data_IF_378749336529
#
_entry.id   IF_378749336529
#
_cell.length_a   1.000
_cell.length_b   1.000
_cell.length_c   1.000
_cell.angle_alpha   90.00
_cell.angle_beta   90.00
_cell.angle_gamma   90.00
#
_symmetry.space_group_name_H-M   'P 1'
#
loop_
_entity.id
_entity.type
_entity.pdbx_description
1 polymer ?
#
# COMPACT_ATOMS: atom_id res chain seq x y z
N UNK A 1 -5.53 12.56 0.92
CA UNK A 1 -5.33 14.26 -0.02
C UNK A 1 -4.33 13.54 -0.90
N UNK A 2 -3.11 13.80 -0.86
CA UNK A 2 -2.14 13.25 -1.88
C UNK A 2 -2.27 12.61 -2.38
N UNK A 3 -2.22 11.05 -1.71
CA UNK A 3 -2.96 9.82 -1.96
C UNK A 3 -4.42 9.83 -3.08
N UNK A 4 -5.40 10.02 -2.04
CA UNK A 4 -6.40 10.06 -2.89
C UNK A 4 -6.54 10.94 -4.43
N UNK A 5 -5.30 12.22 -4.25
CA UNK A 5 -5.19 12.84 -5.92
C UNK A 5 -4.36 11.83 -6.47
N UNK A 6 -3.43 11.78 -6.37
CA UNK A 6 -2.75 10.17 -7.13
C UNK A 6 -3.61 9.32 -7.90
N UNK A 7 -4.63 8.96 -6.76
CA UNK A 7 -5.54 7.69 -7.15
C UNK A 7 -6.43 8.08 -8.15
N UNK A 8 -7.14 9.56 -7.99
CA UNK A 8 -8.01 10.26 -8.96
C UNK A 8 -7.29 10.41 -10.32
N UNK A 9 -6.10 10.85 -10.37
CA UNK A 9 -5.47 11.13 -11.52
C UNK A 9 -4.87 9.99 -12.26
N UNK A 10 -4.66 8.46 -11.46
CA UNK A 10 -4.23 7.08 -12.39
C UNK A 10 -5.42 7.03 -12.72
N UNK A 11 -6.87 6.40 -12.12
CA UNK A 11 -8.28 6.18 -12.54
C UNK A 11 -8.82 6.89 -14.02
N UNK A 12 -8.36 8.15 -13.86
CA UNK A 12 -8.96 8.96 -14.84
C UNK A 12 -7.94 8.97 -16.03
N UNK A 13 -6.71 8.79 -15.96
CA UNK A 13 -6.27 8.04 -17.16
C UNK A 13 -6.23 6.68 -18.12
N UNK A 14 -6.36 5.47 -16.62
CA UNK A 14 -7.05 4.36 -17.07
C UNK A 14 -8.50 4.34 -17.65
N UNK A 15 -9.35 4.95 -17.16
CA UNK A 15 -10.76 5.35 -17.83
C UNK A 15 -11.40 6.55 -18.70
N UNK A 16 -10.43 7.72 -18.05
CA UNK A 16 -10.95 8.74 -18.56
C UNK A 16 -10.77 8.96 -20.40
N UNK A 17 -10.94 7.85 -21.51
CA UNK A 17 -10.98 8.35 -22.48
C UNK A 17 -13.01 8.38 -23.04
N UNK A 18 -13.38 9.69 -23.63
CA UNK A 18 -13.91 10.10 -23.94
C UNK A 18 -14.09 9.56 -25.89
N UNK A 19 -15.29 9.08 -26.54
CA UNK A 19 -15.61 9.37 -27.27
C UNK A 19 -16.31 11.00 -27.76
N UNK A 20 -15.47 11.79 -28.37
CA UNK A 20 -16.64 13.16 -28.73
C UNK A 20 -16.12 13.35 -30.05
N UNK A 21 -17.37 12.80 -30.62
CA UNK A 21 -17.54 12.39 -32.72
C UNK A 21 -16.14 11.32 -32.84
N UNK A 22 -15.45 11.41 -33.83
CA UNK A 22 -14.78 10.32 -34.75
C UNK A 22 -13.16 10.32 -33.64
N UNK A 23 -13.11 11.18 -33.00
CA UNK A 23 -12.02 11.43 -31.91
C UNK A 23 -12.44 10.82 -30.32
N UNK A 24 -10.97 10.04 -29.97
CA UNK A 24 -10.78 9.56 -28.82
C UNK A 24 -10.11 10.66 -28.38
N UNK A 25 -10.56 11.67 -26.63
CA UNK A 25 -9.91 12.06 -25.81
C UNK A 25 -9.35 11.36 -24.81
N UNK A 26 -8.70 11.75 -23.95
CA UNK A 26 -8.34 11.67 -22.80
C UNK A 26 -8.75 12.85 -21.83
N UNK A 27 -9.40 12.65 -20.62
CA UNK A 27 -9.75 13.74 -19.55
C UNK A 27 -8.34 13.20 -18.72
N UNK A 28 -8.30 14.78 -17.92
CA UNK A 28 -6.85 14.93 -17.22
C UNK A 28 -7.41 15.91 -16.20
N UNK A 29 -7.20 15.20 -15.01
CA UNK A 29 -7.70 16.25 -13.76
C UNK A 29 -6.47 17.26 -13.49
N UNK A 30 -6.89 18.10 -13.01
CA UNK A 30 -5.96 19.31 -12.57
C UNK A 30 -6.43 19.05 -11.16
N UNK A 31 -5.06 19.21 -10.29
CA UNK A 31 -5.78 19.10 -8.67
C UNK A 31 -4.33 19.96 -8.02
N UNK A 32 -5.03 21.18 -7.02
CA UNK A 32 -4.54 21.71 -6.00
C UNK A 32 -4.99 20.96 -4.44
N UNK A 33 -3.79 21.13 -3.51
CA UNK A 33 -3.68 20.96 -2.35
C UNK A 33 -2.58 21.83 -1.47
N UNK A 34 -3.60 22.10 -0.73
CA UNK A 34 -3.11 23.43 0.53
C UNK A 34 -2.99 23.02 1.81
N UNK A 35 -3.08 23.07 3.16
CA UNK A 35 -2.73 23.13 4.19
C UNK A 35 -2.79 24.41 5.02
N UNK A 36 -3.42 24.84 5.63
CA UNK A 36 -3.33 26.32 6.79
C UNK A 36 -5.27 26.37 7.51
N UNK A 37 -4.87 27.22 7.97
CA UNK A 37 -6.10 27.78 8.97
C UNK A 37 -7.24 27.89 8.20
N UNK A 38 -8.46 27.32 8.56
CA UNK A 38 -9.55 28.10 7.64
C UNK A 38 -11.00 27.90 8.48
N UNK A 39 -12.14 28.36 8.74
CA UNK A 39 -13.35 27.72 9.37
C UNK A 39 -14.08 27.26 8.85
N UNK A 40 -14.59 26.09 9.25
CA UNK A 40 -16.02 25.34 8.59
C UNK A 40 -16.72 24.99 9.58
N UNK A 41 -18.19 25.23 8.66
CA UNK A 41 -19.34 25.20 9.51
C UNK A 41 -20.26 25.76 9.05
N UNK A 42 -21.78 25.19 9.40
CA UNK A 42 -23.00 25.64 8.57
C UNK A 42 -23.10 27.29 8.60
N UNK A 43 -23.06 27.94 7.10
CA UNK A 43 -23.19 29.13 7.29
C UNK A 43 -25.01 29.64 6.40
N UNK A 44 -25.42 30.60 6.39
CA UNK A 44 -26.91 30.64 6.42
C UNK A 44 -27.72 31.09 7.52
N UNK A 45 -28.92 31.77 6.45
CA UNK A 45 -30.15 31.90 7.36
C UNK A 45 -30.46 30.84 8.31
N UNK A 46 -31.78 30.85 9.47
CA UNK A 46 -32.60 29.49 9.76
C UNK A 46 -33.26 29.08 8.43
N UNK A 47 -33.53 29.62 7.31
CA UNK A 47 -34.35 28.79 6.27
C UNK A 47 -33.72 28.31 5.29
N UNK A 48 -31.86 28.37 5.06
CA UNK A 48 -31.16 27.67 4.61
C UNK A 48 -29.61 27.68 5.26
N UNK A 49 -29.22 26.62 5.29
CA UNK A 49 -27.84 26.40 5.87
C UNK A 49 -27.04 25.66 5.10
N UNK A 50 -25.91 26.04 4.53
CA UNK A 50 -25.13 25.53 3.88
C UNK A 50 -23.91 25.27 5.02
N UNK A 51 -23.24 23.76 4.56
CA UNK A 51 -21.63 23.66 5.32
C UNK A 51 -20.98 23.81 4.26
N UNK A 52 -19.89 24.98 4.69
CA UNK A 52 -18.85 25.67 3.91
C UNK A 52 -17.88 25.42 4.85
N UNK A 53 -16.42 25.90 3.86
CA UNK A 53 -15.30 25.85 4.29
C UNK A 53 -14.60 27.25 4.05
N UNK A 54 -14.64 28.33 4.74
CA UNK A 54 -13.84 29.99 4.21
C UNK A 54 -12.42 30.12 4.49
N UNK A 55 -11.58 30.21 4.13
CA UNK A 55 -10.41 31.32 4.58
C UNK A 55 -9.09 31.38 3.42
N UNK A 56 -8.43 32.14 3.60
CA UNK A 56 -7.14 32.00 2.63
C UNK A 56 -6.57 30.95 2.29
N UNK A 57 -6.73 29.83 2.77
CA UNK A 57 -6.06 28.77 2.61
C UNK A 57 -6.73 27.81 1.74
N UNK A 58 -8.03 28.03 1.81
CA UNK A 58 -9.09 27.48 0.78
C UNK A 58 -8.83 28.27 -0.84
N UNK A 59 -9.22 29.25 -0.56
CA UNK A 59 -8.74 29.80 -2.12
C UNK A 59 -7.38 29.49 -2.60
N UNK A 60 -6.57 29.65 -2.10
CA UNK A 60 -4.95 29.67 -2.14
C UNK A 60 -4.90 27.71 -2.77
N UNK A 61 -5.83 27.12 -2.10
CA UNK A 61 -5.97 25.19 -2.86
C UNK A 61 -6.82 25.47 -4.38
N UNK A 62 -7.37 26.56 -4.07
CA UNK A 62 -8.17 26.76 -5.84
C UNK A 62 -7.46 27.06 -6.82
N UNK A 63 -6.39 28.16 -6.28
CA UNK A 63 -5.50 29.25 -7.16
C UNK A 63 -4.56 28.09 -7.62
N UNK A 64 -3.95 26.77 -6.68
CA UNK A 64 -2.90 25.76 -7.24
C UNK A 64 -3.44 25.05 -8.26
N UNK A 65 -4.92 24.56 -7.80
CA UNK A 65 -5.86 23.68 -8.97
C UNK A 65 -5.74 24.43 -10.43
N UNK A 66 -5.92 25.63 -10.76
CA UNK A 66 -6.19 26.55 -11.53
C UNK A 66 -4.82 26.59 -12.64
N UNK A 67 -4.21 26.07 -11.85
CA UNK A 67 -2.23 26.55 -12.10
C UNK A 67 -1.61 25.54 -12.77
N UNK A 68 -2.25 24.12 -12.07
CA UNK A 68 -1.70 23.00 -12.27
C UNK A 68 -1.77 22.47 -13.98
N UNK A 69 -0.41 22.43 -14.44
CA UNK A 69 -0.99 21.51 -15.56
C UNK A 69 -1.52 20.34 -16.10
N UNK A 70 -2.33 20.46 -16.91
CA UNK A 70 -3.35 18.51 -16.72
C UNK A 70 -2.56 17.56 -16.59
N UNK A 71 -3.44 16.54 -15.87
CA UNK A 71 -2.58 15.73 -15.18
C UNK A 71 -2.01 15.57 -14.43
N UNK A 72 -1.64 16.69 -13.49
CA UNK A 72 -0.72 16.92 -12.42
C UNK A 72 -1.09 17.69 -11.08
N UNK A 73 -0.53 17.52 -9.90
CA UNK A 73 -1.01 17.93 -8.95
C UNK A 73 0.11 18.80 -8.23
N UNK A 74 -0.91 19.97 -7.87
CA UNK A 74 0.23 20.81 -7.13
C UNK A 74 -0.18 20.85 -5.94
N UNK A 75 0.81 21.14 -4.88
CA UNK A 75 1.22 21.27 -3.26
C UNK A 75 1.43 22.61 -2.66
N UNK A 76 1.19 23.50 -2.12
CA UNK A 76 1.64 24.35 -0.72
C UNK A 76 2.69 24.18 -0.16
N UNK A 77 3.61 25.21 0.44
CA UNK A 77 4.78 25.05 0.68
C UNK A 77 4.63 24.07 2.40
N UNK A 78 3.15 24.46 3.05
CA UNK A 78 2.82 23.71 4.13
C UNK A 78 2.27 21.94 3.88
N UNK A 79 1.87 22.07 3.03
CA UNK A 79 1.40 21.07 2.45
C UNK A 79 2.81 19.77 2.25
N UNK A 80 3.72 20.29 1.41
CA UNK A 80 4.95 19.94 0.84
C UNK A 80 5.71 19.50 2.54
N UNK A 81 5.81 20.65 3.73
CA UNK A 81 6.75 20.09 4.73
C UNK A 81 5.95 18.79 5.54
N UNK A 82 4.63 18.61 5.59
CA UNK A 82 4.23 17.48 6.23
C UNK A 82 4.10 16.42 5.40
N UNK A 83 4.18 16.57 4.19
CA UNK A 83 4.44 14.91 2.99
C UNK A 83 5.91 14.77 2.33
N UNK A 84 6.63 15.46 2.66
CA UNK A 84 8.34 15.30 2.11
C UNK A 84 9.11 14.17 2.23
N UNK A 85 8.79 13.31 3.18
CA UNK A 85 9.06 12.11 3.85
C UNK A 85 8.42 11.29 3.01
N UNK A 86 7.37 10.91 2.49
CA UNK A 86 6.67 9.53 1.88
C UNK A 86 6.32 10.17 0.19
N UNK A 87 6.77 10.85 -0.15
CA UNK A 87 5.98 11.11 -1.54
C UNK A 87 7.42 11.85 -2.51
N UNK A 88 7.84 12.00 -3.52
CA UNK A 88 8.53 12.19 -4.72
C UNK A 88 7.64 13.09 -4.98
N UNK A 89 8.48 14.73 -4.85
CA UNK A 89 7.92 15.65 -4.98
C UNK A 89 9.14 16.75 -5.81
N UNK A 90 8.82 17.81 -6.88
CA UNK A 90 9.25 18.50 -7.23
C UNK A 90 10.48 19.31 -6.68
N UNK A 91 11.29 19.81 -7.07
CA UNK A 91 12.23 21.32 -6.67
C UNK A 91 11.01 22.33 -5.98
N UNK A 92 11.10 23.32 -5.38
CA UNK A 92 9.96 24.29 -5.53
C UNK A 92 9.79 25.13 -6.50
N UNK A 93 8.85 25.94 -6.83
CA UNK A 93 8.64 27.32 -8.22
C UNK A 93 8.10 27.59 -7.76
N UNK A 94 8.49 29.02 -7.67
CA UNK A 94 7.76 30.42 -7.15
C UNK A 94 6.93 30.67 -8.63
N UNK A 95 5.21 30.76 -8.02
CA UNK A 95 3.98 30.99 -8.87
C UNK A 95 3.42 32.60 -8.48
N UNK A 96 2.88 33.27 -9.25
CA UNK A 96 2.04 34.26 -9.20
C UNK A 96 0.88 33.79 -9.25
N UNK A 97 0.19 34.14 -7.84
CA UNK A 97 -1.01 34.20 -7.50
C UNK A 97 -2.20 35.05 -7.36
N UNK A 98 -3.13 35.12 -8.01
CA UNK A 98 -4.42 36.31 -7.94
C UNK A 98 -4.62 36.40 -6.96
N UNK A 99 -4.24 37.90 -5.77
CA UNK A 99 -4.98 38.16 -4.25
C UNK A 99 -3.50 37.83 -3.26
N UNK A 100 -2.48 37.39 -4.14
CA UNK A 100 -1.20 37.61 -3.40
C UNK A 100 -0.34 38.46 -3.48
N UNK A 101 0.73 39.67 -2.89
CA UNK A 101 1.28 40.14 -2.90
C UNK A 101 2.73 39.68 -3.70
N UNK A 102 3.20 38.63 -2.83
CA UNK A 102 3.97 37.70 -3.04
C UNK A 102 3.81 36.57 -4.02
N UNK A 103 5.33 36.27 -4.35
CA UNK A 103 5.06 34.95 -5.08
C UNK A 103 4.83 33.81 -4.20
N UNK A 104 4.29 32.67 -4.59
CA UNK A 104 3.75 31.50 -3.69
C UNK A 104 4.66 30.24 -4.15
N UNK A 105 5.30 30.03 -3.02
CA UNK A 105 6.36 28.47 -3.71
C UNK A 105 5.35 27.55 -3.15
N UNK A 106 5.22 27.21 -4.30
CA UNK A 106 4.57 25.84 -4.86
C UNK A 106 5.61 24.41 -5.24
N UNK A 107 5.06 23.13 -5.26
CA UNK A 107 5.51 21.60 -5.56
C UNK A 107 4.57 20.91 -6.27
N UNK A 108 5.07 20.35 -7.07
CA UNK A 108 4.63 19.41 -7.84
C UNK A 108 4.49 17.75 -7.66
N UNK A 109 3.36 17.74 -7.05
CA UNK A 109 3.88 15.78 -6.27
C UNK A 109 3.25 14.86 -7.69
N UNK A 110 4.58 14.36 -7.74
CA UNK A 110 4.98 13.57 -8.65
C UNK A 110 4.15 11.73 -8.21
N UNK A 111 4.45 10.99 -7.27
CA UNK A 111 4.49 10.12 -7.20
C UNK A 111 4.24 10.01 -5.26
N UNK A 112 4.34 8.89 -5.20
CA UNK A 112 4.59 8.13 -3.60
C UNK A 112 6.08 7.92 -3.75
N UNK A 113 6.85 7.75 -2.82
CA UNK A 113 7.98 7.45 -2.50
C UNK A 113 7.75 5.94 -2.34
N UNK A 114 8.09 4.66 -3.34
CA UNK A 114 7.80 3.32 -2.48
C UNK A 114 8.27 3.40 -1.14
N UNK A 115 7.83 2.81 -0.50
CA UNK A 115 8.03 2.46 1.03
C UNK A 115 8.64 1.29 0.66
N UNK A 116 10.25 1.81 0.69
CA UNK A 116 11.17 0.95 0.60
C UNK A 116 11.54 -0.17 1.53
N UNK A 117 11.32 -1.25 1.21
CA UNK A 117 10.86 -2.29 2.89
C UNK A 117 11.55 -1.99 3.40
N UNK A 118 10.75 -2.03 4.57
CA UNK A 118 10.92 -1.73 6.34
C UNK A 118 12.75 -1.71 5.95
N UNK A 119 12.93 -3.48 5.87
CA UNK A 119 14.56 -3.60 5.39
C UNK A 119 15.46 -2.62 4.91
N UNK A 120 15.05 -2.10 3.82
CA UNK A 120 16.34 -0.93 2.90
C UNK A 120 15.99 -0.04 3.81
N UNK A 121 14.93 0.25 4.72
CA UNK A 121 15.16 1.70 4.95
C UNK A 121 15.87 1.83 5.76
N UNK A 122 15.99 1.24 6.97
CA UNK A 122 16.70 1.17 8.72
C UNK A 122 17.98 0.89 8.24
N UNK A 123 18.56 0.13 7.21
CA UNK A 123 19.99 -0.07 7.15
C UNK A 123 20.83 1.04 7.82
N UNK A 124 20.29 2.87 7.67
CA UNK A 124 20.99 3.58 8.36
C UNK A 124 20.77 4.03 9.52
N UNK A 125 20.18 2.76 10.20
CA UNK A 125 20.06 3.21 11.63
C UNK A 125 21.05 3.05 12.80
N UNK A 126 21.89 3.94 13.35
CA UNK A 126 22.61 3.87 13.72
C UNK A 126 23.37 3.57 15.63
N UNK A 127 21.59 3.71 16.24
CA UNK A 127 21.67 3.45 17.28
C UNK A 127 21.77 1.61 17.68
N UNK A 128 22.70 1.87 18.66
CA UNK A 128 22.60 -0.10 19.11
C UNK A 128 21.47 0.00 19.88
N UNK A 129 21.25 -1.34 19.53
CA UNK A 129 20.22 -2.08 20.01
C UNK A 129 20.13 -2.76 21.65
N UNK A 130 19.26 -2.25 22.56
CA UNK A 130 19.86 -2.54 23.65
C UNK A 130 18.46 -3.18 24.57
N UNK A 131 18.60 -4.08 25.44
CA UNK A 131 17.53 -4.52 26.30
C UNK A 131 16.53 -5.23 25.83
N UNK A 132 16.99 -6.41 25.02
CA UNK A 132 15.60 -6.63 23.98
C UNK A 132 16.29 -8.03 23.94
N UNK A 133 17.42 -8.44 24.30
CA UNK A 133 18.12 -9.71 23.51
C UNK A 133 17.06 -10.95 23.98
N UNK A 134 15.95 -10.78 24.89
CA UNK A 134 15.67 -12.13 25.00
C UNK A 134 14.12 -12.34 24.19
N UNK A 135 13.49 -11.37 23.93
CA UNK A 135 12.66 -11.37 22.81
C UNK A 135 13.61 -11.28 21.37
N UNK A 136 14.41 -10.99 21.19
CA UNK A 136 15.56 -11.46 19.78
C UNK A 136 15.71 -12.91 19.78
N UNK A 137 16.03 -13.48 20.81
CA UNK A 137 16.20 -14.78 20.48
C UNK A 137 15.48 -15.55 20.74
N UNK A 138 13.89 -15.26 21.11
CA UNK A 138 12.50 -15.86 20.56
C UNK A 138 12.48 -16.15 19.41
N UNK A 139 12.40 -15.18 18.95
CA UNK A 139 11.72 -14.54 17.05
C UNK A 139 13.62 -15.66 16.76
N UNK A 140 14.67 -15.49 17.28
CA UNK A 140 15.36 -16.37 16.39
C UNK A 140 15.32 -17.88 16.27
N UNK A 141 15.08 -18.31 17.75
CA UNK A 141 14.20 -19.96 17.81
C UNK A 141 13.17 -19.78 17.46
N UNK A 142 12.43 -19.37 16.47
CA UNK A 142 11.10 -19.25 15.65
C UNK A 142 11.49 -19.43 14.74
N UNK A 143 12.51 -18.39 14.21
CA UNK A 143 12.83 -18.71 12.73
C UNK A 143 13.62 -19.94 12.50
N UNK A 144 14.65 -20.44 13.14
CA UNK A 144 15.36 -21.75 13.42
C UNK A 144 14.03 -22.97 13.02
N UNK A 145 12.91 -22.89 13.78
CA UNK A 145 12.07 -23.85 13.61
C UNK A 145 11.38 -24.08 12.40
N UNK A 146 10.92 -22.71 12.03
CA UNK A 146 10.52 -22.57 10.82
C UNK A 146 11.27 -23.26 9.69
N UNK A 147 12.90 -22.87 9.83
CA UNK A 147 13.84 -23.36 9.27
C UNK A 147 13.76 -24.63 8.82
N UNK A 148 13.44 -25.41 9.81
CA UNK A 148 13.04 -27.30 10.24
C UNK A 148 12.00 -27.93 9.72
N UNK A 149 11.52 -26.43 9.00
CA UNK A 149 10.07 -26.82 8.10
C UNK A 149 8.83 -27.43 9.42
N UNK A 150 8.99 -26.69 10.85
CA UNK A 150 7.99 -26.36 11.59
C UNK A 150 7.24 -25.11 11.87
N UNK A 151 6.46 -24.57 11.19
CA UNK A 151 5.92 -23.89 11.18
C UNK A 151 5.23 -22.50 11.82
N UNK A 152 5.58 -21.11 12.02
CA UNK A 152 5.66 -20.46 13.22
C UNK A 152 4.95 -19.27 13.07
N UNK A 153 4.54 -18.60 14.30
CA UNK A 153 3.41 -17.95 13.81
C UNK A 153 3.68 -16.72 14.99
N UNK A 154 4.23 -15.61 15.30
CA UNK A 154 4.34 -14.74 16.07
C UNK A 154 3.71 -13.60 16.02
N UNK A 155 3.05 -12.93 17.30
CA UNK A 155 2.94 -11.68 17.11
C UNK A 155 3.19 -11.27 18.19
N UNK A 156 3.57 -9.56 17.41
CA UNK A 156 4.31 -8.48 18.62
C UNK A 156 3.60 -7.74 18.50
N UNK A 157 3.53 -7.25 19.97
CA UNK A 157 2.71 -6.51 20.86
C UNK A 157 3.44 -5.62 21.90
N UNK A 158 2.44 -4.13 21.66
CA UNK A 158 3.41 -3.06 23.00
C UNK A 158 3.06 -1.62 22.22
N UNK A 159 3.76 -1.10 23.09
CA UNK A 159 3.40 0.63 22.89
C UNK A 159 3.96 1.26 21.78
N UNK A 160 3.41 2.09 21.34
CA UNK A 160 3.70 2.50 20.12
C UNK A 160 5.59 3.15 20.61
N UNK A 161 6.44 3.07 18.96
CA UNK A 161 7.74 3.73 19.72
C UNK A 161 8.32 2.82 20.27
N UNK A 162 7.42 1.65 20.70
CA UNK A 162 8.65 0.95 21.72
C UNK A 162 10.03 0.21 20.93
N UNK A 163 10.14 0.32 20.06
CA UNK A 163 10.95 -0.34 19.19
C UNK A 163 10.15 -1.86 18.55
N UNK A 164 9.41 -2.36 18.21
CA UNK A 164 8.70 -4.00 17.65
C UNK A 164 9.35 -3.70 16.25
N UNK A 165 9.15 -2.47 15.32
CA UNK A 165 10.04 -2.42 14.45
C UNK A 165 11.52 -2.29 14.22
N UNK A 166 11.93 -1.73 15.57
CA UNK A 166 13.46 -2.44 15.34
C UNK A 166 14.04 -3.40 15.81
N UNK A 167 13.31 -4.36 16.53
CA UNK A 167 13.19 -5.72 17.22
C UNK A 167 13.33 -7.14 15.61
N UNK A 168 12.11 -6.54 14.18
CA UNK A 168 12.20 -7.39 12.98
C UNK A 168 13.39 -6.94 12.33
N UNK A 169 13.76 -5.53 12.29
CA UNK A 169 15.31 -5.22 11.92
C UNK A 169 16.65 -5.96 12.32
N UNK A 170 16.69 -6.16 13.54
CA UNK A 170 17.75 -6.96 14.02
C UNK A 170 17.44 -8.46 13.88
N UNK A 171 16.47 -9.06 13.70
CA UNK A 171 15.96 -10.22 13.35
C UNK A 171 16.54 -10.93 11.83
N UNK A 172 16.42 -9.48 11.55
CA UNK A 172 16.86 -9.52 9.68
C UNK A 172 18.42 -9.35 9.13
N UNK A 173 18.92 -9.49 10.17
CA UNK A 173 20.33 -9.23 10.11
C UNK A 173 21.21 -10.28 10.55
N UNK A 174 20.21 -11.58 11.17
CA UNK A 174 20.67 -13.06 11.89
C UNK A 174 20.79 -13.86 9.98
N UNK A 175 22.05 -14.48 9.79
CA UNK A 175 22.82 -15.10 9.21
C UNK A 175 21.63 -16.20 8.29
N UNK A 176 20.60 -16.79 9.45
CA UNK A 176 19.63 -17.87 8.74
C UNK A 176 18.59 -17.24 7.87
N UNK A 177 18.05 -15.82 8.68
CA UNK A 177 17.48 -15.04 7.56
C UNK A 177 17.35 -14.88 6.17
N UNK A 178 18.56 -14.89 5.67
CA UNK A 178 19.37 -14.57 4.65
C UNK A 178 19.06 -16.12 3.57
N UNK A 179 18.66 -17.29 4.52
CA UNK A 179 18.10 -18.31 3.65
C UNK A 179 16.44 -18.82 3.51
N UNK A 180 16.05 -17.23 4.17
CA UNK A 180 14.35 -17.38 3.74
C UNK A 180 14.02 -16.08 2.42
N UNK A 181 12.71 -16.03 1.88
CA UNK A 181 12.03 -15.46 1.02
C UNK A 181 11.20 -14.19 1.95
N UNK A 182 11.99 -13.21 2.13
CA UNK A 182 11.01 -12.48 2.76
C UNK A 182 9.85 -11.34 2.28
N UNK A 183 8.82 -11.65 2.72
CA UNK A 183 7.92 -10.66 2.04
C UNK A 183 7.41 -9.62 3.43
N UNK A 184 6.85 -8.65 3.11
CA UNK A 184 5.97 -7.92 4.02
C UNK A 184 4.99 -7.19 3.17
N UNK A 185 3.52 -7.11 3.99
CA UNK A 185 2.36 -6.47 4.08
C UNK A 185 2.46 -5.50 5.24
N UNK A 186 1.83 -4.61 4.63
CA UNK A 186 1.16 -3.48 5.27
C UNK A 186 0.10 -2.90 5.64
N UNK A 187 -1.04 -3.24 6.93
CA UNK A 187 -1.87 -2.64 7.17
C UNK A 187 -2.16 -1.28 7.42
N UNK A 188 -3.19 -0.52 6.64
CA UNK A 188 -3.59 0.74 6.67
C UNK A 188 -4.55 1.32 7.10
N UNK A 189 -4.88 2.23 8.49
CA UNK A 189 -5.77 2.76 8.84
C UNK A 189 -7.18 3.44 7.44
N UNK A 190 -6.61 3.23 6.32
CA UNK A 190 -7.54 3.88 5.09
C UNK A 190 -7.74 2.90 4.15
N UNK A 191 -6.84 1.76 4.63
CA UNK A 191 -8.05 0.34 3.65
C UNK A 191 -8.24 -0.16 4.68
N UNK A 192 -8.91 -0.29 5.64
CA UNK A 192 -9.57 -1.22 6.92
C UNK A 192 -10.81 -1.80 5.71
N UNK A 193 -11.57 -0.97 5.16
CA UNK A 193 -12.85 -1.78 4.23
C UNK A 193 -11.95 -2.48 2.94
N UNK A 194 -10.82 -2.27 2.70
CA UNK A 194 -10.73 -3.43 1.43
C UNK A 194 -9.79 -4.58 1.62
N UNK A 195 -10.43 -5.48 1.25
CA UNK A 195 -9.63 -6.88 1.50
C UNK A 195 -8.99 -7.51 0.86
N UNK A 196 -8.27 -7.60 1.79
CA UNK A 196 -7.06 -8.66 1.07
C UNK A 196 -5.84 -7.69 1.16
N UNK A 197 -5.67 -6.20 1.99
CA UNK A 197 -4.76 -4.76 1.05
C UNK A 197 -3.47 -5.91 1.72
N UNK A 198 -2.90 -6.49 2.68
CA UNK A 198 -1.40 -6.26 2.92
C UNK A 198 -0.89 -7.35 1.69
N UNK A 199 -1.95 -8.41 1.57
CA UNK A 199 -1.87 -9.56 0.51
C UNK A 199 -1.20 -9.09 -0.62
N UNK A 200 -1.61 -7.80 -0.84
CA UNK A 200 -1.73 -7.17 -2.51
C UNK A 200 -0.24 -6.65 -2.82
N UNK A 201 0.59 -6.38 -1.30
CA UNK A 201 2.37 -6.16 -1.54
C UNK A 201 2.89 -7.10 -1.57
N UNK A 202 2.54 -8.55 -0.46
CA UNK A 202 2.93 -9.56 -1.03
C UNK A 202 3.34 -10.47 -2.37
N UNK A 203 2.00 -10.67 -3.26
CA UNK A 203 1.72 -11.08 -4.33
C UNK A 203 2.42 -10.22 -5.03
N UNK A 204 2.51 -8.99 -5.33
CA UNK A 204 3.03 -7.79 -5.98
C UNK A 204 4.69 -8.24 -5.71
N UNK A 205 5.27 -8.53 -4.57
CA UNK A 205 7.02 -9.05 -4.92
C UNK A 205 6.65 -10.33 -5.31
N UNK A 206 6.02 -11.92 -4.84
CA UNK A 206 6.38 -12.80 -5.13
C UNK A 206 5.92 -13.03 -7.06
N UNK A 207 5.51 -12.22 -7.48
CA UNK A 207 5.32 -11.91 -9.16
C UNK A 207 6.10 -11.08 -9.74
N UNK A 208 7.04 -10.26 -9.22
CA UNK A 208 8.50 -9.50 -9.49
C UNK A 208 7.59 -8.18 -10.42
N UNK A 209 5.69 -8.12 -10.01
CA UNK A 209 5.43 -7.06 -10.58
C UNK A 209 6.05 -5.33 -10.06
N UNK A 210 6.33 -4.85 -11.26
CA UNK A 210 6.81 -3.59 -11.17
C UNK A 210 5.74 -2.54 -11.04
N UNK A 211 6.19 -1.08 -11.20
CA UNK A 211 4.84 -0.04 -10.86
C UNK A 211 4.56 0.99 -12.27
N UNK A 212 5.64 0.42 -13.18
CA UNK A 212 5.56 0.63 -15.10
C UNK A 212 5.30 -0.72 -15.78
N UNK A 213 4.69 -1.51 -15.05
CA UNK A 213 4.36 -3.05 -15.84
C UNK A 213 3.07 -2.38 -16.51
N UNK A 214 3.21 -3.23 -17.71
CA UNK A 214 1.38 -2.55 -18.03
C UNK A 214 0.26 -3.74 -18.15
N UNK A 215 -0.71 -3.54 -18.39
CA UNK A 215 -1.34 -4.93 -18.07
C UNK A 215 -1.50 -6.17 -17.96
N UNK A 216 -0.43 -6.43 -20.12
CA UNK A 216 -0.45 -7.43 -20.34
C UNK A 216 1.22 -8.29 -19.48
N UNK A 217 1.87 -7.44 -19.52
CA UNK A 217 2.89 -7.51 -18.44
C UNK A 217 2.78 -8.44 -17.37
N UNK A 218 1.37 -7.47 -16.63
CA UNK A 218 1.17 -7.65 -15.45
C UNK A 218 1.05 -9.57 -14.99
N UNK A 219 0.08 -9.92 -15.97
CA UNK A 219 -1.27 -11.17 -16.22
C UNK A 219 0.39 -12.22 -16.61
N UNK A 220 1.54 -11.29 -17.65
CA UNK A 220 2.28 -12.94 -18.17
C UNK A 220 3.39 -13.31 -17.07
N UNK A 221 4.06 -12.46 -16.23
CA UNK A 221 4.77 -12.48 -14.76
C UNK A 221 3.39 -13.02 -13.83
N UNK A 222 2.18 -13.29 -13.69
CA UNK A 222 1.55 -13.91 -12.45
C UNK A 222 1.32 -15.41 -13.19
N UNK A 223 1.17 -15.48 -14.34
CA UNK A 223 0.68 -16.58 -15.05
C UNK A 223 1.70 -17.92 -14.93
N UNK A 224 3.60 -17.38 -15.33
CA UNK A 224 4.50 -17.71 -15.89
C UNK A 224 4.76 -18.10 -14.16
N UNK A 225 4.67 -17.22 -13.24
CA UNK A 225 4.87 -17.43 -11.59
C UNK A 225 4.18 -18.42 -11.08
N UNK A 226 3.03 -17.98 -11.36
CA UNK A 226 2.43 -19.31 -10.56
C UNK A 226 2.85 -20.82 -11.63
N UNK A 227 2.93 -21.11 -13.00
CA UNK A 227 3.53 -22.16 -13.46
C UNK A 227 5.19 -22.25 -12.67
N UNK A 228 5.37 -21.75 -12.45
CA UNK A 228 6.79 -21.91 -11.47
C UNK A 228 7.14 -22.49 -10.26
N UNK A 229 5.89 -21.72 -9.55
CA UNK A 229 5.52 -22.40 -8.17
C UNK A 229 4.76 -23.77 -8.07
N UNK A 230 3.74 -23.83 -8.91
CA UNK A 230 2.84 -24.89 -9.14
C UNK A 230 2.06 -24.76 -9.67
N UNK A 231 1.73 -25.19 -10.86
CA UNK A 231 1.08 -25.25 -12.37
C UNK A 231 -0.05 -26.02 -12.40
N UNK A 232 -0.81 -26.66 -11.33
CA UNK A 232 -1.23 -27.12 -11.01
C UNK A 232 -2.48 -26.15 -10.47
N UNK A 233 -1.83 -25.15 -10.03
CA UNK A 233 -2.68 -23.87 -9.51
C UNK A 233 -3.19 -23.01 -10.86
N UNK A 234 -2.81 -23.06 -12.16
CA UNK A 234 -3.21 -22.22 -12.79
C UNK A 234 -4.01 -21.45 -13.14
N UNK A 235 -4.96 -22.18 -12.99
CA UNK A 235 -6.92 -22.25 -13.00
C UNK A 235 -6.83 -20.77 -12.10
N UNK A 236 -6.22 -20.51 -11.03
CA UNK A 236 -6.15 -19.78 -9.94
C UNK A 236 -6.04 -18.10 -10.54
N UNK A 237 -5.47 -17.82 -11.82
CA UNK A 237 -4.44 -16.76 -12.07
C UNK A 237 -5.81 -15.97 -12.23
N UNK A 238 -6.70 -15.94 -12.79
CA UNK A 238 -8.02 -15.11 -12.49
C UNK A 238 -8.05 -14.47 -10.92
N UNK A 239 -7.95 -14.80 -9.53
CA UNK A 239 -8.03 -14.30 -8.71
C UNK A 239 -6.59 -13.56 -8.74
N UNK A 240 -5.13 -13.57 -8.69
CA UNK A 240 -4.18 -12.84 -8.55
C UNK A 240 -4.41 -11.63 -9.40
N UNK A 241 -4.95 -12.35 -11.11
CA UNK A 241 -5.12 -11.06 -11.50
C UNK A 241 -5.78 -10.09 -11.32
N UNK A 242 -7.15 -10.50 -10.51
CA UNK A 242 -8.23 -9.40 -9.95
C UNK A 242 -7.50 -8.70 -8.24
N UNK A 243 -6.44 -9.68 -7.80
CA UNK A 243 -6.12 -8.79 -7.03
C UNK A 243 -5.38 -7.48 -7.03
N UNK A 244 -4.22 -7.88 -8.28
CA UNK A 244 -3.15 -6.59 -8.65
C UNK A 244 -3.70 -5.88 -9.70
N UNK A 245 -4.25 -6.34 -10.52
CA UNK A 245 -4.80 -5.55 -11.52
C UNK A 245 -5.80 -5.01 -11.06
N UNK A 246 -6.00 -3.91 -10.86
CA UNK A 246 -7.41 -2.87 -10.49
C UNK A 246 -8.67 -2.77 -11.39
N UNK A 247 -8.46 -3.64 -12.57
CA UNK A 247 -9.08 -3.16 -13.18
C UNK A 247 -10.54 -3.86 -13.53
N UNK A 248 -10.53 -5.28 -12.96
CA UNK A 248 -11.87 -6.07 -12.96
C UNK A 248 -12.57 -5.86 -11.83
N UNK A 249 -13.73 -5.79 -11.52
CA UNK A 249 -14.75 -5.53 -10.49
C UNK A 249 -13.96 -5.35 -9.12
N UNK A 250 -13.95 -4.72 -8.14
CA UNK A 250 -13.64 -4.90 -7.14
C UNK A 250 -13.55 -5.68 -6.17
N UNK A 251 -12.73 -6.13 -5.45
CA UNK A 251 -12.39 -6.98 -5.03
C UNK A 251 -13.96 -7.48 -3.70
N UNK A 252 -14.60 -6.06 -3.52
CA UNK A 252 -15.68 -6.11 -2.91
C UNK A 252 -16.78 -6.71 -3.63
N UNK A 253 -16.93 -6.38 -5.05
CA UNK A 253 -17.87 -6.87 -5.85
C UNK A 253 -18.03 -8.33 -6.10
N UNK A 254 -16.90 -9.39 -6.05
CA UNK A 254 -16.63 -10.59 -5.61
C UNK A 254 -17.08 -11.45 -4.83
N UNK A 255 -16.63 -10.86 -3.36
CA UNK A 255 -17.12 -11.45 -1.97
C UNK A 255 -18.57 -10.64 -1.88
N UNK A 256 -19.12 -9.56 -2.66
CA UNK A 256 -20.87 -10.23 -2.78
C UNK A 256 -21.15 -11.14 -2.88
N UNK A 257 -20.24 -12.28 -4.04
CA UNK A 257 -20.48 -13.09 -4.53
C UNK A 257 -20.33 -14.11 -3.97
N UNK A 258 -21.16 -14.94 -2.78
CA UNK A 258 -20.76 -16.11 -2.31
C UNK A 258 -19.94 -16.34 -1.04
N UNK A 259 -20.18 -17.18 0.12
CA UNK A 259 -19.07 -17.65 1.12
C UNK A 259 -18.19 -18.39 0.41
N UNK A 260 -18.98 -18.93 -0.66
CA UNK A 260 -17.85 -20.13 -1.52
C UNK A 260 -16.59 -19.47 -2.05
N UNK A 261 -16.83 -18.34 -2.87
CA UNK A 261 -15.12 -17.80 -4.08
C UNK A 261 -14.78 -17.47 -2.72
N UNK A 262 -14.72 -16.54 -1.54
CA UNK A 262 -14.25 -16.29 -0.38
C UNK A 262 -13.39 -17.13 0.12
N UNK A 263 -14.20 -18.65 0.22
CA UNK A 263 -13.02 -19.93 0.73
C UNK A 263 -12.35 -20.67 -0.41
N UNK A 264 -12.64 -20.89 -1.37
CA UNK A 264 -12.23 -20.74 -2.59
C UNK A 264 -10.53 -20.26 -3.08
N UNK A 265 -10.68 -19.22 -2.75
CA UNK A 265 -9.68 -18.03 -3.09
C UNK A 265 -8.61 -17.81 -1.73
N UNK A 266 -9.44 -17.70 -0.55
CA UNK A 266 -8.72 -18.10 0.74
C UNK A 266 -7.70 -19.64 0.34
N UNK A 267 -8.01 -20.85 0.16
CA UNK A 267 -7.56 -21.99 -0.32
C UNK A 267 -6.08 -21.92 -1.17
N UNK A 268 -6.56 -21.55 -2.25
CA UNK A 268 -5.93 -21.32 -3.24
C UNK A 268 -4.34 -20.63 -2.97
N UNK A 269 -4.85 -19.68 -2.56
CA UNK A 269 -3.52 -18.22 -1.40
C UNK A 269 -2.61 -19.31 -1.07
N UNK A 270 -3.26 -19.71 0.58
CA UNK A 270 -2.41 -20.30 0.91
C UNK A 270 -1.75 -21.83 0.62
N UNK A 271 -2.04 -22.21 -0.66
CA UNK A 271 -1.56 -23.54 -1.85
C UNK A 271 -0.38 -23.01 -2.22
N UNK A 272 -0.75 -21.54 -2.78
CA UNK A 272 0.54 -21.00 -3.24
C UNK A 272 1.55 -20.48 -2.48
N UNK A 273 1.02 -19.70 -1.30
CA UNK A 273 2.80 -19.43 -0.30
C UNK A 273 3.01 -20.99 0.23
N UNK A 274 2.41 -22.11 0.18
CA UNK A 274 3.06 -23.47 0.53
C UNK A 274 3.91 -24.10 -0.29
N UNK A 275 3.12 -24.11 -1.37
CA UNK A 275 4.40 -24.25 -2.81
C UNK A 275 5.08 -23.39 -2.77
N UNK A 276 4.96 -21.81 -2.31
CA UNK A 276 6.16 -21.32 -2.63
C UNK A 276 7.62 -21.57 -1.49
N UNK A 277 6.63 -21.50 -0.65
CA UNK A 277 7.67 -21.83 0.71
C UNK A 277 8.41 -23.08 0.73
N UNK A 278 7.91 -24.25 0.26
CA UNK A 278 8.76 -25.33 -0.08
C UNK A 278 9.47 -25.09 -0.69
N UNK A 279 9.86 -23.96 -2.14
CA UNK A 279 11.29 -24.42 -2.77
C UNK A 279 12.03 -23.30 -1.95
N UNK A 280 11.80 -22.95 -1.00
CA UNK A 280 12.92 -21.69 -0.36
C UNK A 280 12.04 -21.39 1.30
N UNK A 281 12.48 -21.47 1.95
CA UNK A 281 11.63 -21.21 3.43
C UNK A 281 10.89 -19.51 3.46
N UNK A 282 10.18 -19.37 3.82
CA UNK A 282 9.12 -18.09 3.93
C UNK A 282 8.99 -17.06 4.82
N UNK A 283 9.43 -15.68 5.10
CA UNK A 283 9.27 -15.20 6.13
C UNK A 283 8.55 -13.89 6.06
N UNK A 284 7.13 -14.45 6.30
CA UNK A 284 5.92 -12.76 6.25
C UNK A 284 5.76 -12.15 7.15
N UNK A 285 6.40 -10.58 6.81
CA UNK A 285 6.15 -9.71 8.14
C UNK A 285 4.82 -9.13 7.97
N UNK A 286 3.62 -8.82 8.67
CA UNK A 286 2.67 -7.99 8.60
C UNK A 286 2.99 -7.15 9.58
N UNK A 287 2.51 -5.36 9.14
CA UNK A 287 2.64 -4.55 9.53
C UNK A 287 1.57 -3.85 10.15
N UNK A 288 1.25 -3.35 11.50
CA UNK A 288 0.05 -2.68 11.87
C UNK A 288 -1.30 -3.18 11.75
N UNK A 289 -0.93 -4.53 11.90
CA UNK A 289 -1.98 -5.30 12.40
C UNK A 289 -3.17 -4.58 12.67
N UNK A 290 -3.26 -4.06 13.69
CA UNK A 290 -4.40 -3.33 14.51
C UNK A 290 -4.96 -2.78 12.93
N UNK A 291 -4.56 -2.28 12.21
CA UNK A 291 -5.60 -1.61 10.96
C UNK A 291 -5.79 -3.36 10.00
N UNK A 292 -6.17 -4.25 10.30
CA UNK A 292 -6.01 -5.21 9.65
C UNK A 292 -7.41 -5.65 9.00
N UNK A 293 -7.96 -5.66 7.77
CA UNK A 293 -9.42 -5.90 7.45
C UNK A 293 -10.01 -7.16 7.64
N UNK A 294 -11.04 -7.37 8.13
CA UNK A 294 -11.75 -8.65 8.49
C UNK A 294 -11.42 -9.96 7.99
N UNK A 295 -11.30 -9.74 6.34
CA UNK A 295 -11.37 -10.88 5.63
C UNK A 295 -9.42 -11.22 5.13
N UNK A 296 -8.80 -10.35 5.48
CA UNK A 296 -7.19 -10.72 5.78
C UNK A 296 -6.72 -10.91 7.42
N UNK A 297 -7.99 -10.62 8.33
CA UNK A 297 -7.84 -11.15 9.89
C UNK A 297 -8.20 -12.95 9.74
N UNK A 298 -8.93 -12.99 9.05
CA UNK A 298 -9.86 -14.29 8.54
C UNK A 298 -8.58 -15.17 8.14
N UNK A 299 -8.16 -14.45 6.72
CA UNK A 299 -6.77 -15.23 6.12
C UNK A 299 -5.48 -15.69 6.79
N UNK A 300 -5.44 -14.76 7.89
CA UNK A 300 -3.97 -14.87 8.84
C UNK A 300 -4.80 -15.93 9.87
N UNK A 301 -5.72 -15.57 10.44
CA UNK A 301 -6.47 -17.10 11.01
C UNK A 301 -6.70 -18.23 10.56
N UNK A 302 -6.50 -18.60 9.19
CA UNK A 302 -6.90 -20.39 8.85
C UNK A 302 -4.83 -20.13 8.53
N UNK A 303 -4.52 -19.61 7.81
CA UNK A 303 -3.02 -19.83 7.79
C UNK A 303 -2.32 -20.42 9.81
N UNK A 304 -2.68 -19.97 10.29
CA UNK A 304 -1.87 -20.20 11.60
C UNK A 304 -2.46 -21.50 12.32
N UNK A 305 -3.63 -21.93 11.76
CA UNK A 305 -4.04 -23.29 11.82
C UNK A 305 -3.35 -24.54 11.54
N UNK A 306 -2.70 -24.02 9.89
CA UNK A 306 -1.84 -24.97 9.22
C UNK A 306 -0.55 -24.69 8.83
N UNK A 307 0.12 -23.85 9.07
CA UNK A 307 1.52 -23.01 8.31
C UNK A 307 2.17 -24.40 9.47
N UNK A 308 2.11 -24.98 10.71
CA UNK A 308 3.05 -25.88 11.91
C UNK A 308 4.01 -26.64 10.75
N UNK A 309 3.09 -27.23 9.35
CA UNK A 309 3.81 -28.54 8.33
C UNK A 309 4.85 -28.07 7.59
N UNK A 310 4.82 -26.29 6.90
CA UNK A 310 5.16 -25.88 6.39
C UNK A 310 6.21 -24.77 7.12
N UNK A 311 7.31 -24.75 5.68
CA UNK A 311 8.74 -23.52 6.56
C UNK A 311 8.12 -22.19 6.65
N UNK A 312 7.33 -21.72 7.55
CA UNK A 312 7.19 -20.56 7.02
C UNK A 312 7.10 -19.72 8.64
N UNK A 313 7.41 -18.30 8.59
CA UNK A 313 7.46 -18.23 9.97
C UNK A 313 6.49 -16.88 9.55
#
# INVERSE_FOLDING_TARGET
>A
AARASMEITKSIEENGKIKISNKVKSLKARIGINTGLCISGEIGSTSRKEFTVIGDTVNLASRLQENATPGKILIGKKTFQRIKGNFIISSPRKLKVKGKRDLVTVYTLKGEKKKINFLEQKKNSHSPFMGREEELKNLKEALKKSYESKGQTIEISGELGIGKSRLILELTKDSLTKEFNILSGNCSSWEESKPYAPLKEIFTKIFGIKFDDDFKEIDKKIENKIKEIDSSLLFAFSYFSRLLSAKIKSLEEIMEQSKEESNLFIRVVKKLLWSFSSQKPLLIIIEDVQWIDDASAEFLIQCSKEIKEYPIL
#
